data_IF_316424077935
#
_entry.id   IF_316424077935
#
_cell.length_a   1.000
_cell.length_b   1.000
_cell.length_c   1.000
_cell.angle_alpha   90.00
_cell.angle_beta   90.00
_cell.angle_gamma   90.00
#
_symmetry.space_group_name_H-M   'P 1'
#
loop_
_entity.id
_entity.type
_entity.pdbx_description
1 polymer ?
#
# COMPACT_ATOMS: atom_id res chain seq x y z
N UNK A 1 2.33 7.36 -7.99
CA UNK A 1 2.73 6.38 -6.95
C UNK A 1 4.03 6.92 -6.01
N UNK A 2 3.09 7.26 -4.94
CA UNK A 2 3.75 8.08 -3.89
C UNK A 2 3.32 7.52 -2.58
N UNK A 3 5.06 6.91 -1.90
CA UNK A 3 4.43 6.31 -0.69
C UNK A 3 5.58 6.99 0.41
N UNK A 4 4.78 7.04 1.30
CA UNK A 4 5.51 7.66 2.66
C UNK A 4 5.50 6.69 3.47
N UNK A 5 6.66 6.36 4.19
CA UNK A 5 6.99 5.64 5.34
C UNK A 5 6.82 6.88 7.04
N UNK A 6 5.66 6.32 7.44
CA UNK A 6 4.95 7.02 8.51
C UNK A 6 6.28 6.68 10.05
N UNK A 7 6.27 5.09 9.75
CA UNK A 7 7.10 4.03 10.72
C UNK A 7 7.30 3.05 10.41
N UNK A 8 8.13 2.24 10.73
CA UNK A 8 8.53 0.88 10.14
C UNK A 8 9.36 0.33 10.84
N UNK A 9 9.65 0.30 12.59
CA UNK A 9 10.28 -0.17 13.29
C UNK A 9 8.86 -1.32 14.13
N UNK A 10 9.41 -2.42 14.23
CA UNK A 10 8.58 -3.62 15.32
C UNK A 10 8.45 -3.30 16.47
N UNK A 11 7.06 -3.41 17.53
CA UNK A 11 6.67 -3.76 18.77
C UNK A 11 7.32 -2.73 19.53
N UNK A 12 8.28 -2.20 19.72
CA UNK A 12 8.65 -1.11 20.73
C UNK A 12 9.09 0.02 20.38
N UNK A 13 7.93 0.63 20.65
CA UNK A 13 8.52 2.17 20.41
C UNK A 13 10.13 3.10 21.03
N UNK A 14 10.59 3.61 20.36
CA UNK A 14 12.00 4.37 20.73
C UNK A 14 11.72 5.87 20.25
N UNK A 15 12.49 6.80 20.96
CA UNK A 15 12.33 8.23 20.71
C UNK A 15 12.13 8.83 19.41
N UNK A 16 13.21 7.75 18.52
CA UNK A 16 13.13 8.34 17.16
C UNK A 16 12.54 7.64 15.84
N UNK A 17 11.91 6.52 16.47
CA UNK A 17 11.71 4.90 15.60
C UNK A 17 10.30 4.70 15.79
N UNK A 18 9.39 4.44 14.84
CA UNK A 18 8.10 4.87 15.47
C UNK A 18 7.21 3.14 14.80
N UNK A 19 6.40 3.30 15.58
CA UNK A 19 5.79 1.45 14.98
C UNK A 19 5.06 1.60 13.45
N UNK A 20 4.50 1.05 13.02
CA UNK A 20 4.05 0.49 11.59
C UNK A 20 3.39 1.42 11.30
N UNK A 21 3.70 2.21 10.11
CA UNK A 21 2.62 2.32 9.45
C UNK A 21 2.97 3.21 8.16
N UNK A 22 2.44 3.55 7.32
CA UNK A 22 2.55 4.02 5.39
C UNK A 22 1.64 4.87 5.07
N UNK A 23 2.00 5.50 4.31
CA UNK A 23 0.77 6.33 3.79
C UNK A 23 1.29 6.24 2.28
N UNK A 24 0.04 5.50 1.33
CA UNK A 24 0.33 5.46 0.26
C UNK A 24 -1.07 6.34 -0.63
N UNK A 25 0.08 7.29 -1.78
CA UNK A 25 -0.73 8.20 -2.99
C UNK A 25 -0.78 7.70 -3.84
N UNK A 26 -2.00 7.07 -4.74
CA UNK A 26 -2.34 6.14 -5.83
C UNK A 26 -3.00 7.15 -6.57
N UNK A 27 -3.12 7.37 -8.01
CA UNK A 27 -4.49 7.80 -8.50
C UNK A 27 -5.40 8.40 -8.04
N UNK A 28 -4.84 9.57 -7.06
CA UNK A 28 -5.76 10.27 -6.14
C UNK A 28 -6.26 10.30 -4.98
N UNK A 29 -5.89 8.71 -4.58
CA UNK A 29 -6.27 8.24 -3.56
C UNK A 29 -4.97 8.46 -2.36
N UNK A 30 -5.74 8.20 -1.35
CA UNK A 30 -4.67 8.41 0.04
C UNK A 30 -5.15 7.32 0.87
N UNK A 31 -3.94 6.54 1.07
CA UNK A 31 -4.42 5.36 1.62
C UNK A 31 -3.62 5.11 3.19
N UNK A 32 -4.10 4.99 3.85
CA UNK A 32 -3.33 4.78 4.97
C UNK A 32 -3.28 2.94 5.26
N UNK A 33 -1.92 2.94 5.44
CA UNK A 33 -1.70 1.22 5.62
C UNK A 33 -1.29 1.04 7.14
N UNK A 34 -1.40 0.28 8.15
CA UNK A 34 -1.46 0.22 9.72
C UNK A 34 -1.44 1.73 10.49
N UNK A 35 -1.54 1.94 11.53
CA UNK A 35 -1.48 2.73 12.04
C UNK A 35 -0.94 2.04 13.49
N UNK A 36 -0.02 2.29 13.78
CA UNK A 36 0.96 2.12 15.41
C UNK A 36 0.87 3.76 16.18
N UNK A 37 1.52 3.17 17.09
CA UNK A 37 1.27 4.28 17.88
C UNK A 37 2.02 5.72 17.66
N UNK A 38 1.67 6.71 17.54
CA UNK A 38 2.21 8.23 17.25
C UNK A 38 1.85 8.16 16.11
N UNK A 39 1.32 7.73 15.11
CA UNK A 39 0.96 7.62 13.72
C UNK A 39 0.25 9.13 13.11
N UNK A 40 -0.63 9.16 13.86
CA UNK A 40 -1.33 10.99 14.08
C UNK A 40 -0.17 12.36 13.73
N UNK A 41 0.89 11.80 14.68
CA UNK A 41 1.69 13.03 14.93
C UNK A 41 2.83 12.48 13.48
N UNK A 42 2.97 11.44 12.97
CA UNK A 42 3.74 11.43 11.82
C UNK A 42 2.91 11.99 10.54
N UNK A 43 1.78 11.64 10.45
CA UNK A 43 1.03 12.57 9.35
C UNK A 43 1.81 13.90 9.26
N UNK A 44 1.40 14.31 10.63
CA UNK A 44 1.57 15.96 10.42
C UNK A 44 3.12 16.35 10.22
N UNK A 45 4.12 15.82 10.83
CA UNK A 45 5.37 15.71 10.28
C UNK A 45 5.43 15.46 8.87
N UNK A 46 4.95 14.63 8.32
CA UNK A 46 5.16 14.52 6.92
C UNK A 46 4.17 15.55 6.05
N UNK A 47 3.52 16.47 6.61
CA UNK A 47 2.35 17.09 5.62
C UNK A 47 1.56 17.04 5.50
N UNK A 48 1.04 15.59 5.70
CA UNK A 48 0.17 15.04 4.63
C UNK A 48 -1.34 15.36 4.92
N UNK A 49 -2.31 15.61 4.49
CA UNK A 49 -3.81 15.96 4.40
C UNK A 49 -4.64 15.17 5.22
N UNK A 50 -4.72 15.31 6.60
CA UNK A 50 -6.06 14.36 7.26
C UNK A 50 -7.30 13.93 6.52
N UNK A 51 -7.43 15.04 5.58
CA UNK A 51 -8.93 15.47 5.31
C UNK A 51 -9.00 14.25 3.69
N UNK A 52 -7.71 14.13 3.24
CA UNK A 52 -7.84 12.81 2.60
C UNK A 52 -7.31 11.64 2.54
N UNK A 53 -7.01 11.14 4.03
CA UNK A 53 -7.22 9.98 4.14
C UNK A 53 -9.05 9.49 4.38
N UNK A 54 -8.98 8.44 3.32
CA UNK A 54 -10.61 8.42 3.38
C UNK A 54 -11.01 6.00 3.68
N UNK A 55 -9.51 5.88 3.50
CA UNK A 55 -9.79 4.41 3.47
C UNK A 55 -8.16 3.98 4.49
N UNK A 56 -8.52 3.32 5.68
CA UNK A 56 -7.47 2.46 6.11
C UNK A 56 -7.41 0.87 5.90
N UNK A 57 -6.56 0.76 6.23
CA UNK A 57 -5.89 -1.10 6.02
C UNK A 57 -4.92 -1.37 7.19
N UNK A 58 -5.35 -1.98 8.21
CA UNK A 58 -5.22 -2.76 9.47
C UNK A 58 -4.93 -4.10 8.96
N UNK A 59 -3.57 -4.30 8.70
CA UNK A 59 -2.84 -5.68 8.56
C UNK A 59 -3.21 -7.08 9.54
N UNK A 60 -3.61 -6.01 10.69
CA UNK A 60 -3.89 -7.41 11.70
C UNK A 60 -3.47 -6.40 13.30
N UNK A 61 -4.12 -7.22 14.72
CA UNK A 61 -4.21 -6.67 15.96
C UNK A 61 -3.19 -6.67 16.43
N UNK A 62 -1.77 -6.26 16.78
CA UNK A 62 -1.01 -6.42 17.17
C UNK A 62 -0.82 -4.80 17.19
N UNK A 63 -0.59 -4.75 18.52
CA UNK A 63 -0.65 -2.87 18.95
C UNK A 63 0.08 -2.15 18.14
N UNK A 64 1.43 -2.61 17.70
CA UNK A 64 2.30 -1.45 16.84
C UNK A 64 1.61 -1.57 15.06
N UNK A 65 0.62 -2.11 15.47
CA UNK A 65 0.04 -1.76 13.65
C UNK A 65 -1.27 -1.40 14.02
N UNK A 66 -2.05 -1.29 14.61
CA UNK A 66 -3.11 -0.49 15.34
C UNK A 66 -4.03 0.66 16.46
N UNK A 67 -2.63 0.65 17.66
CA UNK A 67 -3.04 1.25 19.02
C UNK A 67 -3.37 2.47 18.38
N UNK A 68 -2.49 3.26 17.43
CA UNK A 68 -3.32 4.74 16.99
C UNK A 68 -3.99 5.12 16.44
N UNK A 69 -5.14 3.98 16.03
CA UNK A 69 -5.90 3.83 14.92
C UNK A 69 -7.24 5.02 16.00
N UNK A 70 -7.63 5.04 16.86
CA UNK A 70 -8.67 5.54 18.12
C UNK A 70 -8.05 6.91 18.37
N UNK A 71 -6.88 7.05 18.47
CA UNK A 71 -6.39 8.44 18.96
C UNK A 71 -6.34 9.28 17.24
N UNK A 72 -6.36 8.80 16.54
CA UNK A 72 -6.25 9.03 15.13
C UNK A 72 -8.05 9.63 14.44
N UNK A 73 -8.87 8.36 15.13
CA UNK A 73 -10.13 8.52 14.69
C UNK A 73 -11.00 10.07 15.42
N UNK A 74 -10.23 9.70 16.56
CA UNK A 74 -10.72 10.74 17.73
C UNK A 74 -10.03 12.87 16.83
N UNK A 75 -9.19 12.61 16.71
CA UNK A 75 -8.45 13.02 15.65
C UNK A 75 -9.34 13.67 14.12
N UNK A 76 -9.48 13.15 13.82
CA UNK A 76 -10.28 13.53 12.79
C UNK A 76 -11.51 14.55 13.39
N UNK A 77 -12.51 13.88 14.02
CA UNK A 77 -13.78 14.30 14.64
C UNK A 77 -12.95 15.47 15.29
N UNK A 78 -11.88 16.06 16.09
CA UNK A 78 -11.64 17.37 16.24
C UNK A 78 -11.15 18.09 15.20
N UNK A 79 -10.77 17.69 14.00
CA UNK A 79 -10.39 18.45 12.94
C UNK A 79 -11.50 18.37 11.91
N UNK A 80 -12.65 18.40 12.35
CA UNK A 80 -14.21 18.99 11.54
C UNK A 80 -13.98 18.12 10.44
N UNK A 81 -13.76 16.41 10.59
CA UNK A 81 -14.27 15.48 9.14
C UNK A 81 -15.70 15.30 9.16
N UNK A 82 -16.15 15.55 7.96
CA UNK A 82 -17.56 15.24 7.48
C UNK A 82 -18.08 14.21 6.49
N UNK A 83 -16.29 14.23 6.01
CA UNK A 83 -16.50 12.75 4.96
C UNK A 83 -16.49 11.75 6.07
N UNK A 84 -16.93 10.56 5.12
CA UNK A 84 -16.92 9.10 5.84
C UNK A 84 -15.69 8.22 5.54
N UNK A 85 -15.50 7.92 6.85
CA UNK A 85 -14.10 7.03 6.96
C UNK A 85 -14.02 5.54 6.89
N UNK A 86 -13.63 4.61 5.76
CA UNK A 86 -13.30 3.01 6.01
C UNK A 86 -12.12 2.89 6.42
N UNK A 87 -12.26 1.91 7.53
CA UNK A 87 -11.36 0.51 7.87
C UNK A 87 -11.71 -0.61 7.61
N UNK A 88 -10.63 -1.01 6.85
CA UNK A 88 -10.46 -2.74 6.80
C UNK A 88 -9.17 -2.96 7.74
N UNK A 89 -9.80 -4.39 8.03
CA UNK A 89 -8.74 -4.79 9.03
C UNK A 89 -9.51 -6.20 9.61
N UNK A 90 -8.99 -7.03 10.16
CA UNK A 90 -9.52 -8.11 11.00
C UNK A 90 -10.73 -8.34 11.69
N UNK A 91 -11.38 -9.27 12.14
CA UNK A 91 -12.74 -9.23 12.46
C UNK A 91 -12.09 -8.90 14.49
N UNK A 92 -13.11 -8.03 14.91
CA UNK A 92 -12.61 -7.48 16.38
C UNK A 92 -12.43 -6.31 16.00
N UNK A 93 -11.95 -5.59 14.99
CA UNK A 93 -10.88 -4.47 14.83
C UNK A 93 -12.15 -3.23 15.30
N UNK A 94 -13.79 -3.40 15.07
CA UNK A 94 -15.06 -2.66 15.28
C UNK A 94 -15.01 -2.40 16.75
N UNK A 95 -15.32 -3.94 17.45
CA UNK A 95 -15.18 -4.24 18.66
C UNK A 95 -14.29 -3.28 19.51
N UNK A 96 -13.33 -3.51 18.99
CA UNK A 96 -12.03 -2.50 20.39
C UNK A 96 -12.38 -1.25 20.22
N UNK A 97 -12.32 -0.89 18.77
CA UNK A 97 -12.35 0.82 18.44
C UNK A 97 -13.59 0.83 19.10
N UNK A 98 -14.92 0.11 18.89
CA UNK A 98 -15.97 0.53 19.39
C UNK A 98 -16.16 1.30 20.73
N UNK A 99 -15.23 0.30 21.87
CA UNK A 99 -15.30 -0.08 22.97
C UNK A 99 -14.61 1.50 23.42
N UNK A 100 -13.34 1.77 22.61
CA UNK A 100 -12.27 2.66 23.10
C UNK A 100 -12.94 4.24 23.01
N UNK A 101 -13.81 4.29 21.50
CA UNK A 101 -14.88 5.69 21.43
C UNK A 101 -15.72 5.95 22.67
N UNK A 102 -16.30 4.40 22.73
CA UNK A 102 -17.15 4.83 24.02
C UNK A 102 -16.59 4.71 25.30
N UNK A 103 -16.20 4.42 26.02
CA UNK A 103 -15.27 4.72 27.10
C UNK A 103 -14.74 5.79 27.00
N UNK A 104 -14.35 6.49 25.98
CA UNK A 104 -13.24 8.26 25.95
C UNK A 104 -14.24 8.80 25.62
N UNK A 105 -15.74 8.52 25.75
CA UNK A 105 -16.96 9.63 25.33
C UNK A 105 -16.57 10.28 23.46
N UNK A 106 -15.66 9.32 22.85
CA UNK A 106 -15.66 10.42 21.76
C UNK A 106 -15.70 9.87 20.37
N UNK A 107 -17.56 9.86 20.61
CA UNK A 107 -17.99 9.31 19.12
C UNK A 107 -18.00 10.17 18.17
N UNK A 108 -17.81 9.78 17.27
CA UNK A 108 -17.47 10.23 15.69
C UNK A 108 -19.19 11.28 15.20
N UNK A 109 -18.65 12.35 15.01
CA UNK A 109 -19.72 13.38 14.33
C UNK A 109 -19.87 12.69 12.50
N UNK A 110 -18.86 11.89 12.07
CA UNK A 110 -19.25 11.42 10.58
C UNK A 110 -19.25 9.68 10.40
N UNK A 111 -19.29 9.63 9.19
CA UNK A 111 -20.05 8.15 8.96
C UNK A 111 -18.64 7.01 9.02
N UNK A 112 -18.42 6.69 9.79
CA UNK A 112 -17.74 5.57 9.90
C UNK A 112 -17.62 3.91 9.88
N UNK A 113 -17.14 3.13 8.98
CA UNK A 113 -17.42 2.11 7.98
C UNK A 113 -16.66 1.11 8.67
N UNK A 114 -16.58 -0.12 9.29
CA UNK A 114 -15.94 -0.89 9.65
C UNK A 114 -16.11 -2.05 8.52
N UNK A 115 -15.06 -2.76 7.59
CA UNK A 115 -15.26 -3.76 6.46
C UNK A 115 -13.99 -5.07 7.59
N UNK A 116 -14.75 -6.07 8.23
CA UNK A 116 -14.02 -6.70 8.96
C UNK A 116 -13.66 -8.01 8.03
N UNK A 117 -12.40 -8.98 8.17
CA UNK A 117 -11.96 -9.47 6.97
C UNK A 117 -11.38 -10.45 7.90
N UNK A 118 -12.09 -12.15 7.01
CA UNK A 118 -12.20 -13.22 7.43
C UNK A 118 -11.79 -14.33 7.07
N UNK A 119 -11.75 -14.18 5.59
CA UNK A 119 -11.29 -15.07 4.50
C UNK A 119 -9.51 -15.15 4.46
N UNK A 120 -9.33 -16.75 4.76
CA UNK A 120 -7.94 -16.89 4.27
C UNK A 120 -7.36 -16.55 3.24
N UNK A 121 -8.51 -16.50 1.90
CA UNK A 121 -7.80 -16.49 0.28
C UNK A 121 -7.76 -15.24 0.11
N UNK A 122 -7.14 -14.81 -0.87
CA UNK A 122 -7.02 -13.54 -1.35
C UNK A 122 -8.77 -12.78 -1.71
N UNK A 123 -8.87 -12.05 -1.58
CA UNK A 123 -10.12 -11.25 -1.73
C UNK A 123 -9.99 -9.50 -2.66
N UNK A 124 -11.36 -9.34 -3.04
CA UNK A 124 -11.37 -7.67 -3.43
C UNK A 124 -12.02 -7.07 -2.23
N UNK A 125 -11.19 -5.99 -1.40
CA UNK A 125 -11.79 -5.58 -0.26
C UNK A 125 -11.87 -4.15 -0.45
N UNK A 126 -11.66 -3.56 -1.69
CA UNK A 126 -12.17 -2.19 -2.26
C UNK A 126 -11.86 -2.36 -3.96
N UNK A 127 -12.86 -1.06 -4.97
CA UNK A 127 -12.83 -1.20 -6.07
C UNK A 127 -13.13 -0.10 -6.33
N UNK A 128 -12.29 0.89 -7.39
CA UNK A 128 -13.03 1.72 -8.25
C UNK A 128 -12.83 1.99 -10.01
N UNK A 129 -13.42 2.86 -10.23
CA UNK A 129 -12.75 2.87 -11.74
C UNK A 129 -11.03 2.86 -12.08
N UNK A 130 -10.66 3.41 -11.17
CA UNK A 130 -9.03 3.74 -11.17
C UNK A 130 -8.49 2.85 -10.98
N UNK A 131 -8.62 1.96 -9.33
CA UNK A 131 -7.51 1.24 -8.78
C UNK A 131 -8.60 -0.11 -7.83
N UNK A 132 -8.18 -0.96 -7.66
CA UNK A 132 -8.38 -2.05 -6.82
C UNK A 132 -7.54 -2.36 -5.88
N UNK A 133 -7.73 -2.79 -4.13
CA UNK A 133 -7.06 -3.34 -3.30
C UNK A 133 -7.60 -5.00 -3.10
N UNK A 134 -6.75 -5.64 -3.15
CA UNK A 134 -7.13 -7.14 -2.62
C UNK A 134 -5.75 -7.36 -1.16
N UNK A 135 -6.29 -8.42 -0.85
CA UNK A 135 -5.72 -9.11 0.89
C UNK A 135 -4.48 -9.77 -0.03
N UNK A 136 -3.35 -10.21 0.75
CA UNK A 136 -2.33 -10.87 0.80
C UNK A 136 -2.32 -11.68 1.95
N UNK A 137 -2.96 -13.13 1.82
CA UNK A 137 -3.07 -13.85 3.08
C UNK A 137 -1.73 -14.25 3.48
N UNK A 138 -0.91 -13.88 4.82
CA UNK A 138 0.08 -13.83 5.16
C UNK A 138 0.26 -14.90 6.72
N UNK A 139 1.55 -15.23 7.07
CA UNK A 139 1.64 -17.04 7.86
C UNK A 139 2.18 -15.48 9.16
N UNK A 140 1.49 -15.72 10.19
CA UNK A 140 1.91 -15.11 11.28
C UNK A 140 1.05 -15.99 12.43
N UNK A 141 1.02 -15.51 13.61
CA UNK A 141 0.54 -16.07 15.23
C UNK A 141 -0.92 -15.44 15.13
N UNK A 142 -1.35 -14.86 14.19
CA UNK A 142 -2.35 -14.15 14.68
C UNK A 142 -3.20 -13.81 12.96
N UNK A 143 -4.53 -14.21 12.60
CA UNK A 143 -4.94 -13.51 11.34
C UNK A 143 -4.44 -12.39 10.69
N UNK A 144 -3.90 -12.08 9.79
CA UNK A 144 -2.75 -11.30 9.28
C UNK A 144 -3.07 -11.40 7.51
N UNK A 145 -3.51 -9.83 7.27
CA UNK A 145 -3.36 -9.51 6.02
C UNK A 145 -1.95 -9.00 5.19
N UNK A 146 -1.17 -9.06 4.32
CA UNK A 146 -0.93 -7.91 3.36
C UNK A 146 -1.80 -7.16 2.33
N UNK A 147 -1.41 -6.23 1.42
CA UNK A 147 -2.20 -5.68 0.76
C UNK A 147 -2.29 -5.19 -0.63
N UNK A 148 -2.64 -5.98 -1.45
CA UNK A 148 -1.80 -5.02 -3.23
C UNK A 148 -3.15 -4.17 -3.89
N UNK A 149 -2.58 -2.88 -4.14
CA UNK A 149 -2.52 -1.96 -4.50
C UNK A 149 -2.18 -2.60 -5.98
N UNK A 150 -3.78 -2.41 -7.07
CA UNK A 150 -3.41 -2.84 -8.44
C UNK A 150 -4.29 -1.26 -9.12
N UNK A 151 -3.42 -0.37 -9.79
CA UNK A 151 -4.11 0.39 -10.93
C UNK A 151 -4.74 -0.08 -11.59
N UNK A 152 -5.64 0.25 -12.15
CA UNK A 152 -6.49 0.08 -13.94
C UNK A 152 -6.06 0.63 -14.93
N UNK A 153 -6.23 0.38 -15.88
CA UNK A 153 -5.61 0.23 -17.05
C UNK A 153 -5.67 2.03 -17.37
N UNK A 154 -4.54 2.95 -17.96
CA UNK A 154 -5.64 4.10 -18.35
C UNK A 154 -6.30 3.97 -19.60
N UNK A 155 -6.70 4.87 -20.24
CA UNK A 155 -7.23 5.17 -21.34
C UNK A 155 -5.66 5.63 -22.16
N UNK A 156 -5.48 5.07 -23.26
CA UNK A 156 -5.03 5.73 -24.19
C UNK A 156 -4.74 7.15 -24.67
N UNK A 157 -3.34 7.47 -24.81
CA UNK A 157 -3.35 9.27 -25.02
C UNK A 157 -3.06 9.34 -26.27
N UNK A 158 -4.20 10.47 -27.04
CA UNK A 158 -4.09 11.38 -28.19
C UNK A 158 -3.01 11.31 -28.35
N UNK A 159 -2.65 11.36 -29.65
CA UNK A 159 -1.37 11.94 -30.52
C UNK A 159 -2.13 13.60 -31.22
N UNK A 160 -1.57 14.63 -30.49
CA UNK A 160 -2.55 15.48 -31.21
C UNK A 160 -2.11 16.35 -32.54
N UNK A 161 -0.83 16.14 -32.98
CA UNK A 161 0.10 15.38 -34.58
C UNK A 161 -0.76 14.66 -35.06
N UNK A 162 -0.92 13.41 -34.61
CA UNK A 162 -1.93 12.66 -36.17
C UNK A 162 -3.23 12.73 -36.22
N UNK A 163 -4.14 13.15 -34.96
CA UNK A 163 -5.39 13.39 -34.91
C UNK A 163 -5.85 14.80 -35.86
N UNK A 164 -5.09 16.02 -35.73
CA UNK A 164 -5.08 16.72 -36.33
C UNK A 164 -5.00 16.52 -38.03
N UNK A 165 -3.51 16.30 -38.13
CA UNK A 165 -3.34 15.79 -39.36
C UNK A 165 -3.83 15.07 -40.59
N UNK A 166 -4.94 14.15 -39.48
CA UNK A 166 -5.82 13.11 -40.22
C UNK A 166 -7.38 13.86 -40.36
N UNK A 167 -7.32 14.88 -40.12
CA UNK A 167 -8.33 15.84 -39.86
C UNK A 167 -9.45 14.52 -38.49
N UNK A 168 -9.73 14.21 -37.55
CA UNK A 168 -10.44 13.56 -37.21
C UNK A 168 -10.49 14.69 -35.81
N UNK A 169 -12.52 14.19 -36.33
CA UNK A 169 -13.25 14.74 -35.85
C UNK A 169 -13.55 14.84 -33.62
N UNK A 170 -13.53 15.77 -33.01
CA UNK A 170 -13.19 15.39 -31.74
C UNK A 170 -14.17 14.85 -30.90
N UNK A 171 -15.36 14.41 -31.52
CA UNK A 171 -16.42 13.47 -31.23
C UNK A 171 -16.40 12.26 -30.84
N UNK A 172 -15.22 11.85 -31.64
CA UNK A 172 -14.58 10.63 -31.98
C UNK A 172 -13.35 10.49 -30.61
N UNK A 173 -12.68 11.58 -30.34
CA UNK A 173 -11.65 11.12 -29.49
C UNK A 173 -12.20 10.07 -28.00
N UNK A 174 -13.10 10.30 -27.41
CA UNK A 174 -13.50 9.03 -26.47
C UNK A 174 -13.22 7.77 -26.68
N UNK A 175 -13.65 7.73 -27.79
CA UNK A 175 -13.81 5.74 -28.51
C UNK A 175 -12.70 5.52 -29.14
N UNK A 176 -11.43 6.69 -29.49
CA UNK A 176 -10.18 6.15 -29.90
C UNK A 176 -9.05 6.21 -28.58
N UNK A 177 -9.56 6.70 -27.44
CA UNK A 177 -9.04 6.54 -26.30
C UNK A 177 -9.17 5.21 -25.81
N UNK A 178 -10.31 4.77 -26.05
CA UNK A 178 -11.17 3.52 -25.79
C UNK A 178 -10.24 2.30 -26.51
N UNK A 179 -9.46 2.70 -27.24
CA UNK A 179 -8.62 1.88 -28.63
C UNK A 179 -9.01 1.63 -29.50
N UNK A 180 -10.61 2.80 -29.97
CA UNK A 180 -11.52 2.11 -31.85
C UNK A 180 -10.49 3.37 -32.66
N UNK A 181 -10.41 2.65 -33.74
CA UNK A 181 -10.31 3.35 -34.62
C UNK A 181 -10.52 4.32 -35.22
N UNK A 182 -10.18 5.29 -35.60
CA UNK A 182 -10.57 6.70 -36.06
C UNK A 182 -10.93 6.68 -37.51
N UNK A 183 -11.71 7.42 -37.71
CA UNK A 183 -12.32 8.04 -39.34
C UNK A 183 -12.18 9.68 -39.63
N UNK A 184 -11.58 9.50 -40.95
CA UNK A 184 -10.88 10.90 -41.29
C UNK A 184 -12.68 11.41 -41.77
N UNK A 185 -13.23 13.09 -42.54
CA UNK A 185 -13.90 13.24 -42.44
C UNK A 185 -14.03 12.87 -43.75
N UNK A 186 -13.81 12.12 -44.56
CA UNK A 186 -13.91 11.62 -46.02
C UNK A 186 -14.12 10.51 -45.91
N UNK A 187 -14.76 9.34 -44.63
CA UNK A 187 -14.69 8.61 -44.17
C UNK A 187 -13.77 7.31 -44.49
N UNK A 188 -12.52 7.49 -44.05
CA UNK A 188 -11.44 6.88 -44.71
C UNK A 188 -10.86 6.25 -42.89
N UNK A 189 -11.14 4.72 -42.88
CA UNK A 189 -10.22 4.26 -41.18
C UNK A 189 -8.89 5.19 -41.12
N UNK A 190 -8.09 5.24 -39.68
CA UNK A 190 -7.60 5.37 -39.57
C UNK A 190 -6.75 4.44 -37.94
N UNK A 191 -6.01 3.81 -38.51
CA UNK A 191 -5.30 2.60 -37.30
C UNK A 191 -5.33 3.46 -35.55
N UNK A 192 -6.09 2.96 -34.75
CA UNK A 192 -5.88 3.92 -33.43
C UNK A 192 -4.48 3.82 -32.46
N UNK A 193 -3.18 2.90 -33.02
CA UNK A 193 -1.84 3.32 -33.21
C UNK A 193 -1.21 3.82 -33.82
N UNK A 194 -2.05 4.37 -34.68
CA UNK A 194 -1.71 6.03 -35.30
C UNK A 194 -2.42 7.40 -34.68
N UNK A 195 -3.14 7.05 -33.63
CA UNK A 195 -4.13 8.17 -33.54
C UNK A 195 -3.40 8.59 -31.92
N UNK A 196 -2.89 7.63 -31.08
CA UNK A 196 -3.30 7.55 -29.75
C UNK A 196 -1.43 7.17 -29.61
N UNK A 197 -0.75 7.36 -27.90
CA UNK A 197 0.44 6.63 -27.66
C UNK A 197 -0.39 5.62 -26.84
N UNK A 198 0.44 4.55 -26.52
CA UNK A 198 -0.07 3.51 -25.34
C UNK A 198 0.41 4.20 -23.89
N UNK A 199 -0.94 4.14 -23.09
CA UNK A 199 -0.60 4.50 -21.35
C UNK A 199 0.65 3.80 -20.76
N UNK A 200 1.21 4.43 -19.74
CA UNK A 200 2.01 3.92 -19.12
C UNK A 200 1.56 2.45 -18.60
N UNK A 201 2.09 1.39 -18.23
CA UNK A 201 1.93 0.37 -17.59
C UNK A 201 1.27 0.33 -15.90
N UNK A 202 0.21 -0.27 -15.87
CA UNK A 202 -0.57 0.12 -14.20
C UNK A 202 0.47 -0.49 -13.51
N UNK A 203 0.46 0.78 -12.56
CA UNK A 203 1.24 0.20 -11.13
C UNK A 203 0.82 -0.50 -10.02
N UNK A 204 1.40 -1.09 -9.67
CA UNK A 204 1.13 -2.44 -8.11
C UNK A 204 2.13 -2.41 -7.53
N UNK A 205 1.59 -2.19 -5.99
CA UNK A 205 1.77 -1.58 -4.86
C UNK A 205 1.61 -2.98 -3.68
N UNK A 206 2.62 -3.99 -3.15
CA UNK A 206 2.30 -4.89 -2.49
C UNK A 206 2.81 -4.91 -1.12
N UNK A 207 2.14 -4.52 0.32
CA UNK A 207 2.36 -4.54 1.46
C UNK A 207 2.29 -5.64 2.09
N UNK A 208 3.51 -6.12 2.72
CA UNK A 208 3.76 -7.48 3.27
C UNK A 208 4.27 -7.28 4.50
N UNK A 209 3.83 -7.13 5.97
CA UNK A 209 4.13 -7.24 6.92
C UNK A 209 3.69 -8.05 8.14
N UNK A 210 4.55 -8.62 9.00
CA UNK A 210 4.05 -9.71 10.03
C UNK A 210 3.45 -11.26 9.50
N UNK A 211 4.98 -11.57 8.52
CA UNK A 211 4.55 -12.97 8.22
C UNK A 211 6.16 -13.43 8.31
N UNK A 212 6.17 -14.90 8.23
CA UNK A 212 7.60 -15.95 7.83
C UNK A 212 7.88 -15.94 6.50
N UNK A 213 8.71 -16.59 5.96
CA UNK A 213 9.04 -16.78 5.23
C UNK A 213 8.32 -17.31 4.41
N UNK A 214 6.87 -17.10 3.22
CA UNK A 214 5.78 -17.79 3.28
C UNK A 214 5.80 -17.44 1.37
N UNK A 215 6.37 -18.53 0.59
CA UNK A 215 6.63 -18.57 -1.05
C UNK A 215 4.87 -18.20 -1.29
N UNK A 216 4.32 -18.69 -0.76
CA UNK A 216 3.06 -19.12 -1.27
C UNK A 216 2.58 -18.01 -1.97
N UNK A 217 2.97 -16.45 -1.09
CA UNK A 217 2.35 -15.36 -1.90
C UNK A 217 2.87 -14.53 -3.02
N UNK A 218 3.97 -15.30 -3.19
CA UNK A 218 4.63 -14.94 -4.84
C UNK A 218 3.83 -14.94 -6.50
N UNK A 219 3.00 -15.94 -6.32
CA UNK A 219 1.93 -15.39 -7.30
C UNK A 219 0.78 -14.09 -7.44
N UNK A 220 0.69 -14.00 -5.91
CA UNK A 220 -0.32 -12.96 -6.00
C UNK A 220 0.49 -11.30 -6.22
N UNK A 221 2.18 -11.64 -5.60
CA UNK A 221 1.87 -10.40 -6.17
C UNK A 221 3.36 -9.95 -7.10
N UNK A 222 3.06 -10.92 -8.11
CA UNK A 222 3.64 -11.21 -9.54
C UNK A 222 3.68 -9.39 -9.66
N UNK A 223 4.67 -9.58 -10.21
CA UNK A 223 5.95 -8.30 -10.77
C UNK A 223 5.07 -7.18 -10.55
N UNK A 224 4.77 -6.86 -8.92
CA UNK A 224 4.68 -5.64 -8.58
C UNK A 224 5.87 -4.43 -8.96
N UNK A 225 5.53 -3.30 -8.84
CA UNK A 225 6.14 -2.50 -9.36
C UNK A 225 7.04 -2.11 -7.93
N UNK A 226 5.99 -2.33 -6.39
CA UNK A 226 7.10 -2.33 -5.26
C UNK A 226 6.46 -3.70 -4.33
N UNK A 227 7.01 -3.65 -3.58
CA UNK A 227 7.22 -4.60 -2.44
C UNK A 227 7.56 -4.09 -1.34
N UNK A 228 7.02 -3.54 -0.43
CA UNK A 228 7.31 -3.58 0.48
C UNK A 228 7.13 -4.85 1.94
N UNK A 229 8.43 -5.44 2.03
CA UNK A 229 8.05 -6.81 3.13
C UNK A 229 9.30 -6.39 4.50
N UNK A 230 8.45 -7.24 4.94
CA UNK A 230 9.03 -6.77 6.98
C UNK A 230 10.33 -8.12 6.62
N UNK A 231 11.29 -7.74 7.74
CA UNK A 231 12.79 -8.02 7.61
C UNK A 231 12.97 -7.61 8.98
N UNK A 232 12.55 -8.19 10.11
CA UNK A 232 12.23 -7.93 11.30
C UNK A 232 13.59 -8.45 12.14
N UNK A 233 14.27 -9.80 11.19
CA UNK A 233 15.69 -10.23 11.36
C UNK A 233 16.42 -10.33 10.15
N UNK A 234 17.50 -10.10 10.60
CA UNK A 234 18.76 -11.12 9.75
C UNK A 234 19.50 -12.39 9.68
N UNK A 235 19.72 -12.75 8.49
CA UNK A 235 19.68 -14.03 8.44
C UNK A 235 20.37 -15.33 10.13
N UNK A 236 21.22 -14.13 10.36
CA UNK A 236 22.17 -14.46 11.67
C UNK A 236 21.20 -15.23 12.73
N UNK A 237 19.98 -14.36 13.05
CA UNK A 237 18.65 -14.88 14.13
C UNK A 237 17.56 -15.21 13.19
N UNK A 238 17.95 -16.19 12.27
CA UNK A 238 16.58 -17.03 11.46
C UNK A 238 15.73 -17.96 12.41
N UNK A 239 16.47 -18.68 13.19
CA UNK A 239 15.97 -19.25 14.07
C UNK A 239 14.73 -18.57 15.08
N UNK A 240 15.06 -17.37 15.40
CA UNK A 240 14.15 -16.34 16.35
C UNK A 240 13.40 -15.77 14.87
N UNK A 241 13.36 -15.92 14.24
CA UNK A 241 12.84 -15.44 12.88
C UNK A 241 11.51 -16.42 12.55
N UNK A 242 11.81 -17.28 12.37
CA UNK A 242 11.15 -19.25 12.30
C UNK A 242 10.17 -18.82 13.64
N UNK A 243 10.84 -18.88 14.97
CA UNK A 243 10.01 -18.81 15.98
C UNK A 243 9.15 -17.97 15.94
N UNK A 244 8.92 -16.62 15.58
CA UNK A 244 8.32 -15.81 15.79
C UNK A 244 7.49 -15.39 14.95
N UNK A 245 7.26 -15.74 13.90
CA UNK A 245 6.46 -16.11 12.93
C UNK A 245 6.72 -14.26 11.72
N UNK A 246 8.28 -14.12 11.73
CA UNK A 246 8.93 -13.04 10.77
C UNK A 246 10.08 -13.26 10.16
N UNK A 247 9.99 -12.67 9.24
CA UNK A 247 10.83 -12.87 7.97
C UNK A 247 12.28 -12.45 8.26
N UNK A 248 13.80 -12.82 7.64
CA UNK A 248 15.02 -11.92 7.38
C UNK A 248 15.16 -11.66 6.32
N UNK A 249 15.69 -10.71 6.53
CA UNK A 249 16.37 -9.75 5.12
C UNK A 249 16.36 -10.55 3.59
N UNK A 250 17.43 -11.65 4.07
CA UNK A 250 17.64 -12.54 2.74
C UNK A 250 16.39 -13.46 2.35
N UNK A 251 15.15 -13.57 3.00
CA UNK A 251 13.96 -14.16 3.09
C UNK A 251 13.09 -13.41 2.51
N UNK A 252 12.98 -11.85 2.71
CA UNK A 252 12.18 -10.98 1.84
C UNK A 252 12.57 -10.96 0.55
N UNK A 253 14.17 -10.74 -0.05
CA UNK A 253 14.80 -10.31 -1.25
C UNK A 253 14.56 -11.73 -1.72
N UNK A 254 14.39 -13.22 -1.37
CA UNK A 254 13.81 -14.60 -2.13
C UNK A 254 12.66 -14.32 -2.79
N UNK A 255 11.39 -13.87 -1.65
CA UNK A 255 10.18 -13.24 -2.39
C UNK A 255 10.18 -12.14 -3.22
N UNK A 256 10.76 -11.04 -3.01
CA UNK A 256 11.17 -10.15 -4.37
C UNK A 256 11.72 -10.76 -5.48
N UNK A 257 12.76 -11.92 -5.41
CA UNK A 257 13.20 -12.20 -6.55
C UNK A 257 12.25 -12.99 -7.33
N UNK A 258 11.81 -14.33 -6.68
CA UNK A 258 10.60 -14.82 -6.87
C UNK A 258 9.44 -14.28 -7.77
N UNK A 259 9.03 -13.58 -7.09
CA UNK A 259 8.07 -12.44 -7.45
C UNK A 259 8.17 -11.46 -8.60
N UNK A 260 9.63 -11.21 -9.40
CA UNK A 260 9.92 -10.22 -10.12
C UNK A 260 9.57 -8.67 -9.88
N UNK A 261 9.54 -8.51 -8.56
CA UNK A 261 9.35 -7.04 -8.36
C UNK A 261 10.07 -6.26 -8.79
N UNK A 262 9.97 -5.05 -9.30
CA UNK A 262 10.33 -3.91 -9.66
C UNK A 262 11.55 -3.51 -8.45
N UNK A 263 11.11 -2.86 -7.39
CA UNK A 263 11.50 -2.55 -5.75
C UNK A 263 11.10 -3.17 -5.00
N UNK A 264 11.99 -3.83 -4.16
CA UNK A 264 11.95 -3.84 -2.31
C UNK A 264 12.02 -3.29 -1.70
N UNK A 265 11.29 -2.92 -0.83
CA UNK A 265 11.33 -2.25 0.54
C UNK A 265 11.69 -3.16 1.90
N UNK A 266 12.79 -2.96 2.19
CA UNK A 266 12.58 -3.68 3.92
C UNK A 266 12.40 -3.04 4.63
N UNK A 267 11.30 -3.38 5.96
CA UNK A 267 10.91 -2.36 6.99
C UNK A 267 10.73 -3.74 8.08
N UNK A 268 10.08 -2.69 9.07
CA UNK A 268 9.60 -3.89 10.79
C UNK A 268 11.24 -3.99 11.14
N UNK A 269 11.71 -3.23 11.02
CA UNK A 269 12.85 -3.70 11.85
C UNK A 269 13.05 -4.11 13.35
N UNK A 270 13.52 -5.60 13.65
CA UNK A 270 13.86 -5.23 15.53
C UNK A 270 14.76 -4.41 15.84
N UNK A 271 14.24 -3.73 17.23
CA UNK A 271 14.67 -2.39 17.80
C UNK A 271 16.41 -3.09 18.10
N UNK A 272 16.51 -4.55 18.08
CA UNK A 272 18.30 -4.90 18.23
C UNK A 272 19.00 -4.40 17.77
N UNK A 273 18.80 -3.97 16.51
CA UNK A 273 19.60 -3.51 15.23
C UNK A 273 20.00 -2.07 15.21
N UNK A 274 21.00 -1.81 14.91
CA UNK A 274 21.36 -0.44 15.55
C UNK A 274 21.85 0.06 14.49
N UNK A 275 22.26 -0.55 12.93
CA UNK A 275 22.56 -0.81 11.66
C UNK A 275 21.81 -0.56 10.56
N UNK A 276 21.29 0.27 10.07
CA UNK A 276 20.32 -0.64 8.99
C UNK A 276 20.57 -1.07 7.95
N UNK A 277 21.66 -0.68 7.42
CA UNK A 277 22.88 -1.01 6.04
C UNK A 277 22.88 -2.58 6.22
N UNK A 278 22.97 -3.07 7.34
CA UNK A 278 23.12 -4.92 7.38
C UNK A 278 22.19 -5.03 6.57
N UNK A 279 20.65 -4.83 6.35
CA UNK A 279 19.82 -5.16 5.95
C UNK A 279 19.56 -5.05 4.56
N UNK A 280 20.69 -3.98 4.13
CA UNK A 280 20.67 -3.94 2.66
C UNK A 280 22.02 -5.08 1.90
N UNK A 281 23.04 -5.11 2.71
CA UNK A 281 24.14 -5.57 2.37
C UNK A 281 23.34 -7.50 2.44
N UNK A 282 22.64 -7.72 3.18
CA UNK A 282 22.55 -9.23 3.33
C UNK A 282 21.40 -9.46 2.41
N UNK A 283 20.20 -8.95 1.69
CA UNK A 283 19.18 -8.87 0.81
C UNK A 283 19.95 -8.87 -0.20
N UNK A 284 21.03 -7.81 -0.75
CA UNK A 284 21.37 -7.73 -2.11
C UNK A 284 22.48 -8.48 -2.41
N UNK A 285 22.42 -9.68 -1.58
CA UNK A 285 23.31 -10.65 -2.63
C UNK A 285 22.36 -11.48 -2.73
N UNK A 286 20.67 -11.49 -3.04
CA UNK A 286 20.10 -12.19 -3.69
C UNK A 286 19.14 -11.44 -5.00
N UNK A 287 18.61 -10.09 -4.22
CA UNK A 287 18.20 -8.83 -5.25
C UNK A 287 18.29 -7.61 -5.13
N UNK A 288 18.61 -7.21 -6.81
CA UNK A 288 19.59 -5.75 -6.48
C UNK A 288 19.06 -4.61 -6.25
N UNK A 289 17.67 -4.60 -6.17
CA UNK A 289 17.20 -3.36 -5.98
C UNK A 289 16.26 -2.72 -4.99
N UNK A 290 16.74 -3.46 -3.82
CA UNK A 290 16.44 -3.11 -2.46
C UNK A 290 16.82 -1.91 -1.84
N UNK A 291 16.01 -1.04 -1.11
CA UNK A 291 16.08 0.07 -0.42
C UNK A 291 15.34 -0.43 1.28
N UNK A 292 15.67 0.62 2.13
CA UNK A 292 15.11 0.98 3.33
C UNK A 292 14.00 1.84 3.71
N UNK A 293 12.82 1.16 4.61
CA UNK A 293 12.01 1.80 4.76
C UNK A 293 12.94 2.33 5.81
N UNK A 294 12.65 4.07 6.02
CA UNK A 294 13.18 4.46 7.18
C UNK A 294 11.77 5.95 7.60
N UNK A 295 11.89 6.53 8.73
CA UNK A 295 11.10 7.05 8.84
C UNK A 295 10.44 8.57 8.26
N UNK A 296 9.58 9.02 7.92
CA UNK A 296 9.32 9.88 7.24
C UNK A 296 10.17 9.74 5.44
N UNK A 297 10.69 9.07 5.11
CA UNK A 297 10.96 8.40 3.82
C UNK A 297 10.02 8.44 3.06
N UNK A 298 10.36 9.33 1.68
CA UNK A 298 9.14 9.34 0.91
C UNK A 298 10.36 8.66 -0.47
N UNK A 299 9.47 7.48 -1.28
CA UNK A 299 9.61 7.09 -2.61
C UNK A 299 8.82 7.36 -3.68
N UNK A 300 8.79 7.46 -4.96
CA UNK A 300 8.31 8.19 -6.17
C UNK A 300 8.54 6.96 -7.32
N UNK A 301 7.27 6.24 -7.75
CA UNK A 301 7.47 5.28 -8.56
C UNK A 301 6.83 5.94 -10.04
#
# INVERSE_FOLDING_TARGET
>A
MRLTILGCFSATPHSNKNPTAQLLEMRGHHFLIDCGEGTQVQIRKAKAKFSEIKHIFISHLHGDHFFGLAGLISSFRLLGREAPLHVYGPKGIKEAITLLLKLGNSWTNYPLHFHELTSSESEIVFEDDKLSVKTIPLDHRVYTNGFLFVEKEKPRKLNPTAVEAFGIDKSQYHNIKQGKDGTTTLGKPIPNTQLTFDPEPPKKYAYCSDTAYFPSIVPLIDRATVLYHESTFLESHNELATKTKHATAKQAASIAQQAQVGTLILGHYSSRYKNLQDFITEASTVFENVQLGEDGKVFTF
#
